data_IF_452786242785
#
_entry.id   IF_452786242785
#
_cell.length_a   1.000
_cell.length_b   1.000
_cell.length_c   1.000
_cell.angle_alpha   90.00
_cell.angle_beta   90.00
_cell.angle_gamma   90.00
#
_symmetry.space_group_name_H-M   'P 1'
#
loop_
_entity.id
_entity.type
_entity.pdbx_description
1 polymer ?
#
# COMPACT_ATOMS: atom_id res chain seq x y z
N UNK A 1 -15.61 -28.50 -10.73
CA UNK A 1 -14.69 -29.43 -11.02
C UNK A 1 -13.59 -29.54 -10.39
N UNK A 2 -13.35 -28.68 -9.08
CA UNK A 2 -11.77 -28.97 -8.58
C UNK A 2 -12.31 -29.16 -6.95
N UNK A 3 -13.21 -29.73 -6.76
CA UNK A 3 -13.28 -30.39 -4.88
C UNK A 3 -12.32 -31.57 -5.21
N UNK A 4 -12.71 -32.46 -6.00
CA UNK A 4 -12.63 -33.67 -6.41
C UNK A 4 -10.69 -34.37 -6.44
N UNK A 5 -10.15 -33.76 -6.46
CA UNK A 5 -8.91 -33.52 -6.39
C UNK A 5 -7.59 -34.06 -5.26
N UNK A 6 -8.28 -33.57 -4.18
CA UNK A 6 -8.14 -33.54 -2.94
C UNK A 6 -7.65 -34.71 -2.16
N UNK A 7 -8.39 -35.87 -2.85
CA UNK A 7 -8.56 -37.51 -2.08
C UNK A 7 -7.23 -38.07 -2.01
N UNK A 8 -5.86 -38.07 -1.58
CA UNK A 8 -4.76 -38.74 -1.70
C UNK A 8 -3.47 -37.39 -1.72
N UNK A 9 -3.97 -36.57 -1.59
CA UNK A 9 -2.61 -35.32 -1.97
C UNK A 9 -2.09 -35.34 -0.28
N UNK A 10 -0.56 -35.14 -0.28
CA UNK A 10 -0.06 -35.60 0.87
C UNK A 10 -0.44 -33.83 1.90
N UNK A 11 -0.41 -34.12 2.85
CA UNK A 11 -0.89 -32.34 3.37
C UNK A 11 0.38 -31.50 3.09
N UNK A 12 1.44 -31.54 2.65
CA UNK A 12 2.34 -30.72 2.69
C UNK A 12 2.32 -30.61 1.10
N UNK A 13 1.58 -31.43 0.18
CA UNK A 13 1.66 -30.92 -1.19
C UNK A 13 0.30 -30.04 -1.10
N UNK A 14 -0.87 -30.07 -0.27
CA UNK A 14 -1.95 -29.33 -0.23
C UNK A 14 -1.78 -28.21 -0.03
N UNK A 15 -0.94 -28.30 1.26
CA UNK A 15 -0.64 -26.60 1.36
C UNK A 15 0.27 -25.54 0.39
N UNK A 16 1.09 -26.41 -0.12
CA UNK A 16 1.74 -25.56 -0.92
C UNK A 16 0.93 -24.96 -2.57
N UNK A 17 -0.12 -26.49 -2.91
CA UNK A 17 -0.81 -25.89 -3.71
C UNK A 17 -1.97 -24.48 -3.31
N UNK A 18 -2.09 -24.78 -2.11
CA UNK A 18 -3.05 -23.42 -1.40
C UNK A 18 -2.26 -21.75 -1.64
N UNK A 19 -0.74 -21.97 -0.83
CA UNK A 19 -0.12 -20.78 -1.24
C UNK A 19 -0.12 -20.41 -2.73
N UNK A 20 0.35 -21.44 -3.42
CA UNK A 20 0.58 -20.92 -4.96
C UNK A 20 -1.02 -20.38 -5.62
N UNK A 21 -2.33 -20.48 -4.98
CA UNK A 21 -3.73 -19.91 -5.70
C UNK A 21 -3.70 -18.75 -4.94
N UNK A 22 -3.15 -18.69 -3.37
CA UNK A 22 -3.09 -17.49 -2.97
C UNK A 22 -2.15 -16.70 -3.60
N UNK A 23 -1.24 -16.73 -4.10
CA UNK A 23 -0.10 -15.91 -4.62
C UNK A 23 -0.77 -15.15 -6.02
N UNK A 24 -1.40 -16.26 -6.70
CA UNK A 24 -1.67 -15.97 -8.04
C UNK A 24 -2.89 -14.89 -7.88
N UNK A 25 -3.85 -15.46 -7.08
CA UNK A 25 -5.00 -13.90 -6.79
C UNK A 25 -4.48 -12.73 -6.01
N UNK A 26 -2.90 -13.10 -5.32
CA UNK A 26 -2.58 -11.65 -4.84
C UNK A 26 -2.15 -10.63 -5.98
N UNK A 27 -1.82 -11.26 -6.73
CA UNK A 27 -1.35 -10.46 -8.20
C UNK A 27 -2.26 -9.82 -8.76
N UNK A 28 -3.21 -10.88 -9.70
CA UNK A 28 -4.48 -10.52 -9.75
C UNK A 28 -4.92 -8.62 -8.80
N UNK A 29 -5.59 -9.06 -7.84
CA UNK A 29 -5.85 -7.84 -7.65
C UNK A 29 -4.90 -6.76 -7.36
N UNK A 30 -3.54 -6.73 -7.77
CA UNK A 30 -2.52 -5.96 -7.22
C UNK A 30 -2.62 -5.50 -9.12
N UNK A 31 -2.59 -5.90 -10.04
CA UNK A 31 -2.60 -5.77 -11.21
C UNK A 31 -4.18 -4.74 -11.72
N UNK A 32 -5.22 -5.23 -10.73
CA UNK A 32 -6.81 -4.61 -10.76
C UNK A 32 -6.61 -3.22 -10.19
N UNK A 33 -6.32 -2.89 -8.80
CA UNK A 33 -5.61 -1.57 -7.80
C UNK A 33 -4.39 -1.15 -9.25
N UNK A 34 -3.83 -0.98 -10.00
CA UNK A 34 -2.53 -0.76 -10.50
C UNK A 34 -3.91 0.31 -11.55
N UNK A 35 -4.86 -0.33 -12.09
CA UNK A 35 -5.74 0.20 -13.07
C UNK A 35 -6.53 0.96 -12.46
N UNK A 36 -6.87 1.19 -10.84
CA UNK A 36 -7.79 2.05 -10.37
C UNK A 36 -6.55 3.64 -9.98
N UNK A 37 -6.07 3.20 -10.01
CA UNK A 37 -4.58 3.90 -10.01
C UNK A 37 -4.34 4.71 -10.94
N UNK A 38 -4.23 4.30 -12.50
CA UNK A 38 -3.89 5.18 -13.63
C UNK A 38 -5.40 5.74 -14.30
N UNK A 39 -5.98 5.24 -14.00
CA UNK A 39 -7.99 6.30 -14.31
C UNK A 39 -8.00 7.26 -13.41
N UNK A 40 -7.33 7.24 -11.82
CA UNK A 40 -7.61 7.97 -10.99
C UNK A 40 -6.70 9.00 -11.47
N UNK A 41 -5.46 8.87 -12.23
CA UNK A 41 -4.40 9.75 -12.51
C UNK A 41 -4.48 10.52 -13.65
N UNK A 42 -5.56 9.86 -14.39
CA UNK A 42 -5.82 10.37 -16.10
C UNK A 42 -6.64 11.37 -15.51
N UNK A 43 -7.94 10.75 -14.92
CA UNK A 43 -9.03 11.67 -14.54
C UNK A 43 -8.68 13.60 -13.50
N UNK A 44 -7.50 13.10 -13.14
CA UNK A 44 -6.97 14.46 -12.12
C UNK A 44 -6.36 14.88 -13.19
N UNK A 45 -5.19 14.87 -13.87
CA UNK A 45 -4.50 14.91 -15.30
C UNK A 45 -5.92 16.16 -16.14
N UNK A 46 -6.79 15.73 -16.74
CA UNK A 46 -7.99 15.67 -17.62
C UNK A 46 -8.88 16.68 -16.88
N UNK A 47 -9.19 16.75 -15.58
CA UNK A 47 -9.69 17.89 -14.88
C UNK A 47 -9.08 18.53 -14.83
N UNK A 48 -7.44 18.81 -14.24
CA UNK A 48 -6.72 19.84 -14.06
C UNK A 48 -6.23 21.01 -15.56
N UNK A 49 -6.54 20.12 -16.94
CA UNK A 49 -6.38 20.27 -18.14
C UNK A 49 -7.64 21.55 -18.57
N UNK A 50 -9.00 21.06 -18.50
CA UNK A 50 -10.25 21.81 -18.25
C UNK A 50 -10.01 23.01 -17.64
N UNK A 51 -10.00 22.99 -16.41
CA UNK A 51 -10.04 23.98 -15.67
C UNK A 51 -9.12 25.59 -16.07
N UNK A 52 -8.25 25.18 -17.18
CA UNK A 52 -7.31 26.20 -17.62
C UNK A 52 -6.58 27.56 -16.52
N UNK A 53 -7.27 27.51 -15.10
CA UNK A 53 -6.16 28.56 -14.17
C UNK A 53 -5.60 27.69 -13.48
N UNK A 54 -4.53 26.88 -13.47
CA UNK A 54 -3.39 26.11 -12.48
C UNK A 54 -2.84 26.87 -11.25
N UNK A 55 -3.92 26.23 -10.18
CA UNK A 55 -3.39 27.07 -8.92
C UNK A 55 -1.98 25.82 -8.42
N UNK A 56 -1.40 26.47 -8.07
CA UNK A 56 -0.06 25.73 -7.63
C UNK A 56 0.25 24.54 -6.96
N UNK A 57 -0.74 24.67 -5.97
CA UNK A 57 -1.36 23.18 -4.95
C UNK A 57 -1.56 22.21 -6.49
N UNK A 58 -2.32 22.56 -7.22
CA UNK A 58 -2.95 21.22 -8.27
C UNK A 58 -1.92 20.84 -9.01
N UNK A 59 -0.99 21.62 -9.56
CA UNK A 59 0.05 21.31 -10.21
C UNK A 59 1.07 20.66 -9.39
N UNK A 60 1.32 20.54 -8.10
CA UNK A 60 2.54 19.84 -6.84
C UNK A 60 1.58 18.36 -6.72
N UNK A 61 0.12 18.51 -6.48
CA UNK A 61 -0.58 17.06 -6.38
C UNK A 61 -0.44 16.19 -7.50
N UNK A 62 -0.58 17.05 -9.11
CA UNK A 62 -0.64 16.30 -10.27
C UNK A 62 1.42 15.42 -9.96
N UNK A 63 2.32 16.40 -9.85
CA UNK A 63 3.09 15.45 -10.05
C UNK A 63 3.22 14.54 -8.69
N UNK A 64 2.98 15.33 -7.63
CA UNK A 64 2.97 14.00 -6.65
C UNK A 64 2.32 12.26 -6.77
N UNK A 65 0.75 12.41 -7.69
CA UNK A 65 0.28 11.16 -8.34
C UNK A 65 1.21 10.50 -9.33
N UNK A 66 1.90 11.89 -10.18
CA UNK A 66 2.76 11.11 -11.26
C UNK A 66 4.03 10.10 -10.63
N UNK A 67 4.61 10.86 -9.81
CA UNK A 67 5.68 9.77 -9.06
C UNK A 67 5.06 8.77 -8.37
N UNK A 68 3.40 8.53 -7.85
CA UNK A 68 3.14 6.96 -6.93
C UNK A 68 3.14 6.40 -8.09
N UNK A 69 2.47 6.98 -9.55
CA UNK A 69 2.19 5.92 -10.45
C UNK A 69 3.18 5.32 -11.14
N UNK A 70 4.30 6.28 -11.08
CA UNK A 70 5.78 5.84 -11.39
C UNK A 70 6.39 4.40 -10.53
N UNK A 71 6.20 4.37 -9.28
CA UNK A 71 6.75 3.73 -8.68
C UNK A 71 5.71 2.76 -8.28
N UNK A 72 4.44 2.98 -8.28
CA UNK A 72 3.69 1.46 -8.74
C UNK A 72 3.80 0.47 -9.55
N UNK A 73 4.21 1.82 -10.89
CA UNK A 73 4.62 0.65 -12.30
C UNK A 73 5.91 0.01 -11.99
N UNK A 74 7.01 0.20 -11.60
CA UNK A 74 8.12 0.00 -11.05
C UNK A 74 7.90 -1.36 -10.30
N UNK A 75 6.75 -1.30 -9.10
CA UNK A 75 6.68 -2.13 -8.13
C UNK A 75 5.78 -3.39 -9.40
N UNK A 76 4.57 -3.48 -10.34
CA UNK A 76 3.75 -4.24 -10.73
C UNK A 76 5.30 -4.66 -11.65
N UNK A 77 5.79 -4.27 -12.42
CA UNK A 77 6.76 -4.77 -13.51
C UNK A 77 7.78 -5.67 -12.28
N UNK A 78 7.96 -5.82 -11.46
CA UNK A 78 9.38 -6.22 -10.61
C UNK A 78 8.25 -7.52 -10.39
N UNK A 79 7.32 -7.11 -9.98
CA UNK A 79 6.32 -8.45 -9.82
C UNK A 79 5.97 -9.52 -10.35
N UNK A 80 5.90 -9.04 -12.12
CA UNK A 80 5.45 -9.63 -12.97
C UNK A 80 6.87 -10.49 -13.44
N UNK A 81 8.08 -9.47 -13.24
CA UNK A 81 9.06 -10.53 -13.43
C UNK A 81 9.57 -11.47 -12.52
N UNK A 82 9.38 -11.53 -10.98
CA UNK A 82 9.01 -12.22 -10.24
C UNK A 82 8.36 -13.37 -10.31
N UNK A 83 7.15 -13.50 -11.00
CA UNK A 83 6.44 -14.59 -11.55
C UNK A 83 6.59 -15.23 -12.27
N UNK A 84 7.27 -14.54 -13.02
CA UNK A 84 7.81 -15.32 -14.31
C UNK A 84 8.93 -15.86 -13.97
N UNK A 85 9.75 -15.99 -13.04
CA UNK A 85 11.15 -16.49 -12.94
C UNK A 85 10.75 -17.31 -11.88
N UNK A 86 9.97 -17.91 -10.74
CA UNK A 86 9.34 -18.70 -10.30
C UNK A 86 8.10 -19.99 -11.17
N UNK A 87 7.65 -18.87 -11.37
CA UNK A 87 6.73 -19.94 -12.32
C UNK A 87 7.15 -20.63 -13.32
N UNK A 88 8.13 -19.94 -14.21
CA UNK A 88 8.08 -19.98 -15.75
C UNK A 88 9.49 -20.78 -15.74
N UNK A 89 10.50 -19.65 -15.36
CA UNK A 89 11.91 -20.37 -15.21
C UNK A 89 12.56 -21.71 -14.72
N UNK A 90 11.95 -21.42 -13.44
CA UNK A 90 12.59 -22.48 -11.76
C UNK A 90 11.22 -23.16 -11.85
N UNK A 91 10.32 -23.75 -12.63
CA UNK A 91 9.18 -24.45 -12.37
C UNK A 91 9.01 -25.46 -11.67
N UNK A 92 10.46 -26.43 -11.68
CA UNK A 92 10.77 -28.12 -11.48
C UNK A 92 11.61 -27.74 -9.99
N UNK A 93 12.01 -26.48 -9.30
CA UNK A 93 12.73 -26.69 -8.47
C UNK A 93 12.39 -27.47 -7.02
N UNK A 94 13.27 -27.98 -6.45
CA UNK A 94 12.67 -29.23 -5.20
C UNK A 94 12.45 -28.36 -4.03
N UNK A 95 11.14 -28.97 -3.88
CA UNK A 95 10.19 -28.19 -2.75
C UNK A 95 9.31 -26.78 -3.28
N UNK A 96 9.13 -27.07 -4.87
CA UNK A 96 8.38 -25.81 -5.86
C UNK A 96 8.70 -24.76 -5.66
N UNK A 97 7.94 -23.93 -6.37
CA UNK A 97 7.91 -22.35 -6.83
C UNK A 97 8.28 -21.34 -5.44
N UNK A 98 7.42 -21.80 -4.47
CA UNK A 98 7.30 -21.14 -2.74
C UNK A 98 8.79 -21.13 -2.25
N UNK A 99 9.75 -22.41 -2.52
CA UNK A 99 10.60 -22.81 -1.90
C UNK A 99 11.69 -22.20 -2.62
N UNK A 100 11.95 -22.14 -3.78
CA UNK A 100 12.72 -20.86 -4.66
C UNK A 100 12.33 -19.56 -4.49
N UNK A 101 11.17 -18.76 -4.20
CA UNK A 101 11.08 -17.73 -3.70
C UNK A 101 12.00 -17.52 -2.92
N UNK A 102 11.73 -18.00 -1.29
CA UNK A 102 12.62 -18.07 0.13
C UNK A 102 13.86 -18.29 -0.45
N UNK A 103 14.42 -18.89 -1.28
CA UNK A 103 16.11 -19.19 -1.85
C UNK A 103 16.58 -18.03 -2.65
N UNK A 104 15.88 -16.83 -3.59
CA UNK A 104 15.85 -16.38 -4.51
C UNK A 104 15.66 -14.77 -3.72
N UNK A 105 15.34 -14.57 -2.04
CA UNK A 105 15.40 -13.85 -1.39
C UNK A 105 16.46 -12.45 -1.54
N UNK A 106 17.34 -13.18 -1.77
CA UNK A 106 18.79 -11.90 -1.77
C UNK A 106 19.17 -11.25 -3.19
N UNK A 107 18.00 -12.02 -4.29
CA UNK A 107 18.25 -11.08 -5.22
C UNK A 107 18.13 -9.47 -5.54
N UNK A 108 18.72 -8.89 -6.26
CA UNK A 108 17.96 -7.25 -6.00
C UNK A 108 16.66 -6.98 -6.13
N UNK A 109 15.85 -8.21 -7.30
CA UNK A 109 14.83 -7.75 -7.55
C UNK A 109 13.73 -7.78 -6.62
N UNK A 110 13.77 -8.62 -5.34
CA UNK A 110 13.63 -8.81 -4.43
C UNK A 110 13.46 -7.75 -3.03
N UNK A 111 14.84 -6.97 -3.61
CA UNK A 111 14.77 -5.53 -2.48
C UNK A 111 14.39 -4.22 -2.88
N UNK A 112 14.26 -4.30 -4.49
CA UNK A 112 13.56 -3.24 -5.06
C UNK A 112 12.13 -3.56 -4.89
N UNK A 113 11.08 -5.22 -5.00
CA UNK A 113 9.93 -5.24 -4.51
C UNK A 113 9.45 -4.50 -3.15
N UNK A 114 10.41 -5.02 -1.87
CA UNK A 114 10.53 -4.26 -0.68
C UNK A 114 10.52 -2.39 -0.60
N UNK A 115 11.45 -2.04 -1.17
CA UNK A 115 11.90 -1.24 -1.10
C UNK A 115 10.65 -0.26 -1.89
N UNK A 116 10.22 -0.59 -2.85
CA UNK A 116 8.95 -0.23 -3.97
C UNK A 116 7.54 -0.25 -3.12
N UNK A 117 7.50 -1.26 -2.11
CA UNK A 117 5.79 -1.34 -1.60
C UNK A 117 6.12 -0.47 -0.35
N UNK A 118 7.70 -0.46 0.36
CA UNK A 118 7.45 0.20 1.03
C UNK A 118 6.80 1.78 1.73
N UNK A 119 7.75 2.37 0.36
CA UNK A 119 7.72 3.99 -0.22
C UNK A 119 5.98 4.08 -0.91
N UNK A 120 5.86 2.95 -1.70
CA UNK A 120 3.85 3.22 -1.93
C UNK A 120 3.24 3.55 -0.74
N UNK A 121 3.15 2.33 0.28
CA UNK A 121 2.71 2.13 1.21
C UNK A 121 2.79 3.71 2.21
N UNK A 122 4.00 4.29 2.28
CA UNK A 122 4.06 5.64 3.43
C UNK A 122 3.77 6.54 2.70
N UNK A 123 3.85 6.77 1.40
CA UNK A 123 3.54 7.90 0.27
C UNK A 123 1.99 7.83 0.68
N UNK A 124 1.11 7.09 0.10
CA UNK A 124 -0.29 6.42 0.47
C UNK A 124 -0.54 7.38 1.56
N UNK A 125 -0.25 6.71 2.73
CA UNK A 125 -0.68 7.01 4.05
C UNK A 125 -0.39 8.62 4.35
N UNK A 126 0.90 9.31 3.64
CA UNK A 126 0.94 10.50 3.43
C UNK A 126 -0.08 11.22 2.87
N UNK A 127 -0.81 10.96 1.73
CA UNK A 127 -1.75 11.44 1.22
C UNK A 127 -2.79 12.00 2.11
N UNK A 128 -3.60 10.39 2.55
CA UNK A 128 -4.68 10.59 3.21
C UNK A 128 -4.07 11.48 4.66
N UNK A 129 -3.22 11.46 5.46
CA UNK A 129 -2.59 12.54 6.22
C UNK A 129 -3.14 14.33 6.05
N UNK A 130 -2.38 14.44 4.59
CA UNK A 130 -2.67 15.62 3.84
C UNK A 130 -4.08 16.22 3.59
N UNK A 131 -4.83 15.02 3.21
CA UNK A 131 -5.92 15.27 2.64
C UNK A 131 -6.96 15.78 4.50
N UNK A 132 -6.49 14.95 5.31
CA UNK A 132 -7.13 15.09 6.44
C UNK A 132 -6.62 16.86 7.45
N UNK A 133 -5.77 16.59 7.18
CA UNK A 133 -5.10 18.62 7.44
C UNK A 133 -5.62 19.40 6.84
N UNK A 134 -5.89 19.46 5.74
CA UNK A 134 -6.49 20.80 4.71
C UNK A 134 -7.88 20.06 5.12
N UNK A 135 -9.06 19.51 5.49
CA UNK A 135 -10.36 19.35 5.71
C UNK A 135 -9.93 20.07 6.78
N UNK A 136 -9.33 20.40 8.17
CA UNK A 136 -9.22 20.70 9.21
C UNK A 136 -8.91 22.00 9.24
N UNK A 137 -7.55 22.40 8.29
CA UNK A 137 -7.45 23.76 8.21
C UNK A 137 -8.32 24.54 7.46
N UNK A 138 -8.98 24.31 6.55
CA UNK A 138 -10.19 25.23 6.28
C UNK A 138 -11.22 25.68 7.07
N UNK A 139 -11.39 25.04 8.39
CA UNK A 139 -12.24 25.38 9.74
C UNK A 139 -11.89 26.51 9.94
N UNK A 140 -10.62 27.61 9.93
CA UNK A 140 -10.23 28.49 10.36
C UNK A 140 -9.79 28.10 11.70
N UNK A 141 -9.89 26.71 12.80
CA UNK A 141 -9.80 26.59 14.03
C UNK A 141 -8.17 25.90 14.04
N UNK A 142 -7.39 26.48 13.38
CA UNK A 142 -6.23 25.79 13.83
C UNK A 142 -5.65 25.11 14.82
N UNK A 143 -5.97 25.40 15.98
CA UNK A 143 -5.14 24.77 17.42
C UNK A 143 -6.24 23.99 17.32
N UNK A 144 -7.05 23.36 16.81
CA UNK A 144 -7.97 21.84 17.21
C UNK A 144 -7.43 21.15 16.01
N UNK A 145 -7.35 21.80 14.79
CA UNK A 145 -6.17 20.79 14.11
C UNK A 145 -5.20 20.10 13.99
N UNK A 146 -4.07 21.06 14.16
CA UNK A 146 -3.21 20.68 15.40
C UNK A 146 -3.20 19.40 16.22
N UNK A 147 -3.88 19.79 17.49
CA UNK A 147 -4.26 18.86 18.36
C UNK A 147 -4.70 17.66 17.88
N UNK A 148 -5.63 17.25 17.17
CA UNK A 148 -6.33 16.09 16.30
C UNK A 148 -5.27 15.15 15.32
N UNK A 149 -4.43 16.31 14.95
CA UNK A 149 -3.90 15.52 13.64
C UNK A 149 -2.06 15.02 14.65
N UNK A 150 -1.55 16.01 15.28
CA UNK A 150 -0.82 15.46 16.28
C UNK A 150 -0.33 13.80 16.74
N UNK A 151 -1.65 12.83 16.90
CA UNK A 151 -1.52 11.52 17.24
C UNK A 151 -1.25 11.13 15.58
N UNK A 152 -1.87 10.76 14.74
CA UNK A 152 -1.80 10.19 13.55
C UNK A 152 -0.62 10.44 12.74
N UNK A 153 0.30 11.83 12.82
CA UNK A 153 1.14 11.82 13.13
C UNK A 153 2.90 10.86 13.78
N UNK A 154 2.34 10.90 14.91
CA UNK A 154 2.97 10.40 15.69
C UNK A 154 3.50 8.49 15.49
N UNK A 155 1.52 8.23 15.03
CA UNK A 155 1.67 6.64 14.71
C UNK A 155 2.16 6.44 13.06
N UNK A 156 2.12 7.62 11.77
CA UNK A 156 3.22 7.74 10.79
C UNK A 156 4.27 7.32 11.15
N UNK A 157 5.15 8.25 12.02
CA UNK A 157 6.48 8.81 12.19
C UNK A 157 6.36 7.19 12.75
N UNK A 158 6.06 6.51 13.80
CA UNK A 158 6.44 5.06 14.39
C UNK A 158 5.94 4.25 13.20
N UNK A 159 5.41 4.11 12.16
CA UNK A 159 4.83 3.20 10.83
C UNK A 159 6.19 3.32 10.11
N UNK A 160 7.04 4.40 9.33
CA UNK A 160 7.85 4.72 8.90
C UNK A 160 9.34 4.46 9.67
N UNK A 161 9.36 4.53 11.04
CA UNK A 161 10.57 3.54 11.43
C UNK A 161 10.51 2.01 11.74
N UNK A 162 9.46 1.79 11.75
CA UNK A 162 9.24 0.18 11.49
C UNK A 162 9.54 -0.46 10.30
N UNK A 163 9.09 0.20 9.21
CA UNK A 163 9.38 0.01 7.55
C UNK A 163 10.73 0.07 7.19
N UNK A 164 10.98 1.13 7.63
CA UNK A 164 12.53 1.21 7.45
C UNK A 164 13.36 -0.20 8.21
N UNK A 165 13.51 -0.13 9.59
CA UNK A 165 13.98 -1.34 10.26
C UNK A 165 13.26 -2.84 9.13
N UNK A 166 12.25 -3.14 8.61
CA UNK A 166 11.93 -4.16 8.15
C UNK A 166 12.50 -4.19 6.83
N UNK A 167 12.74 -2.97 5.92
CA UNK A 167 13.60 -3.35 4.62
C UNK A 167 15.15 -3.17 5.29
N UNK A 168 15.79 -2.70 6.01
CA UNK A 168 17.04 -2.96 6.41
C UNK A 168 16.96 -4.22 6.59
N UNK A 169 16.64 -4.86 7.29
CA UNK A 169 16.68 -6.20 8.11
C UNK A 169 16.25 -7.35 6.44
N UNK A 170 15.02 -7.17 6.26
CA UNK A 170 14.75 -7.93 5.12
C UNK A 170 15.88 -8.01 3.78
N UNK A 171 17.19 -6.90 3.64
CA UNK A 171 17.69 -6.55 2.39
C UNK A 171 19.16 -7.21 3.41
N UNK A 172 19.40 -7.99 5.10
CA UNK A 172 20.60 -8.88 5.06
C UNK A 172 20.59 -10.10 4.25
N UNK A 173 21.90 -10.35 3.72
CA UNK A 173 22.32 -11.62 3.45
C UNK A 173 21.69 -12.82 4.11
N UNK A 174 21.61 -12.63 5.62
CA UNK A 174 21.27 -13.54 6.55
C UNK A 174 19.78 -13.65 6.97
N UNK A 175 19.26 -12.79 6.72
CA UNK A 175 18.06 -12.62 6.83
C UNK A 175 17.06 -12.44 5.93
N UNK A 176 15.76 -13.08 5.26
CA UNK A 176 15.07 -13.12 4.79
C UNK A 176 13.39 -12.61 5.29
N UNK A 177 12.94 -11.59 4.78
CA UNK A 177 11.21 -11.35 4.93
C UNK A 177 10.49 -11.91 6.05
N UNK A 178 10.74 -13.55 5.56
CA UNK A 178 10.08 -14.45 6.19
C UNK A 178 10.62 -15.51 7.79
N UNK A 179 11.56 -14.35 8.07
CA UNK A 179 12.64 -14.52 9.75
C UNK A 179 11.89 -13.90 10.25
N UNK A 180 11.43 -14.67 11.55
CA UNK A 180 10.68 -14.23 12.69
C UNK A 180 10.64 -12.57 13.13
N UNK A 181 11.94 -12.11 13.04
CA UNK A 181 12.56 -10.45 13.17
C UNK A 181 12.01 -9.47 11.98
N UNK A 182 12.34 -9.74 10.91
CA UNK A 182 11.99 -8.83 9.87
C UNK A 182 10.49 -9.08 10.02
N UNK A 183 9.99 -10.38 10.07
CA UNK A 183 7.66 -10.85 10.15
C UNK A 183 7.24 -9.85 11.15
N UNK A 184 8.34 -10.00 11.87
CA UNK A 184 7.82 -9.38 13.70
C UNK A 184 7.64 -7.75 13.30
N UNK A 185 8.39 -6.93 12.96
CA UNK A 185 8.85 -5.19 12.11
C UNK A 185 7.58 -5.35 10.61
N UNK A 186 7.64 -5.64 10.06
CA UNK A 186 6.61 -5.97 9.17
C UNK A 186 5.19 -5.98 9.40
N UNK A 187 4.94 -6.74 10.60
CA UNK A 187 3.29 -6.67 10.99
C UNK A 187 3.02 -5.69 11.84
N UNK A 188 3.79 -5.51 12.93
CA UNK A 188 3.91 -3.55 13.73
C UNK A 188 3.26 -2.79 12.57
N UNK A 189 4.91 -2.97 11.43
CA UNK A 189 4.59 -1.60 10.12
C UNK A 189 2.90 -1.50 9.62
N UNK A 190 2.60 -2.78 9.61
CA UNK A 190 1.53 -2.66 8.94
C UNK A 190 0.02 -2.49 9.86
N UNK A 191 0.32 -2.97 11.15
CA UNK A 191 -0.70 -2.60 12.02
C UNK A 191 -0.69 -1.08 12.11
N UNK A 192 0.52 -0.45 12.12
CA UNK A 192 0.38 1.07 12.38
C UNK A 192 -0.40 2.25 11.43
N UNK A 193 0.30 1.22 10.39
CA UNK A 193 -0.32 2.26 8.92
C UNK A 193 -1.49 1.85 9.41
N UNK A 194 -2.45 0.66 8.96
CA UNK A 194 -3.45 0.35 8.72
C UNK A 194 -4.19 1.31 10.23
N UNK A 195 -3.73 1.06 11.24
CA UNK A 195 -4.59 2.13 13.08
C UNK A 195 -4.57 3.81 12.45
N UNK A 196 -3.61 4.01 11.67
CA UNK A 196 -3.69 5.27 11.56
C UNK A 196 -3.96 5.50 10.51
N UNK A 197 -4.54 5.00 9.03
CA UNK A 197 -5.41 5.01 8.22
C UNK A 197 -7.20 4.97 8.96
N UNK A 198 -7.19 4.41 9.45
CA UNK A 198 -8.56 4.17 10.42
C UNK A 198 -8.79 5.68 11.11
N UNK A 199 -8.02 5.76 11.44
CA UNK A 199 -8.26 6.77 12.96
C UNK A 199 -8.07 8.15 11.53
N UNK A 200 -7.56 8.07 10.84
CA UNK A 200 -7.70 9.64 9.84
C UNK A 200 -9.02 9.38 9.16
N UNK A 201 -9.55 8.59 8.52
CA UNK A 201 -10.54 8.20 8.10
C UNK A 201 -12.25 8.44 8.72
N UNK A 202 -11.99 8.23 9.89
CA UNK A 202 -13.16 8.03 11.21
C UNK A 202 -13.09 9.88 11.61
N UNK A 203 -12.19 10.63 11.58
CA UNK A 203 -11.95 11.85 11.48
C UNK A 203 -12.57 12.44 10.42
N UNK A 204 -11.98 12.21 9.55
CA UNK A 204 -12.65 12.75 8.20
C UNK A 204 -14.18 12.62 7.96
N UNK A 205 -14.41 11.41 8.27
CA UNK A 205 -16.18 11.10 8.50
C UNK A 205 -17.14 12.10 9.45
N UNK A 206 -16.21 11.90 10.81
CA UNK A 206 -16.61 12.61 11.74
C UNK A 206 -16.38 14.13 11.53
N UNK A 207 -16.14 14.71 10.69
CA UNK A 207 -15.51 16.10 10.56
C UNK A 207 -16.95 16.46 9.31
N UNK A 208 -17.06 15.33 8.43
CA UNK A 208 -17.84 16.23 7.01
C UNK A 208 -19.49 15.62 7.98
N UNK A 209 -19.87 14.67 8.83
CA UNK A 209 -20.93 14.80 9.43
C UNK A 209 -21.86 16.33 9.99
N UNK A 210 -20.64 16.68 11.45
CA UNK A 210 -20.69 18.30 11.61
C UNK A 210 -20.97 19.43 10.86
N UNK A 211 -19.80 19.65 9.71
CA UNK A 211 -20.67 20.06 8.73
C UNK A 211 -21.77 20.19 7.86
N UNK A 212 -22.04 19.09 7.37
CA UNK A 212 -23.29 18.42 7.29
C UNK A 212 -24.55 18.96 8.03
N UNK A 213 -24.33 18.67 9.80
CA UNK A 213 -25.51 19.57 10.35
C UNK A 213 -25.13 20.58 10.71
N UNK A 214 -24.18 21.24 10.66
CA UNK A 214 -24.20 22.86 10.27
C UNK A 214 -25.15 23.31 9.08
N UNK A 215 -25.00 22.48 8.04
CA UNK A 215 -25.06 23.26 7.29
C UNK A 215 -26.62 22.81 6.41
N UNK A 216 -27.44 21.74 7.60
CA UNK A 216 -28.59 21.61 7.21
C UNK A 216 -29.53 22.41 8.40
N UNK A 217 -28.72 22.68 9.64
CA UNK A 217 -29.51 23.95 10.55
C UNK A 217 -29.83 25.70 9.81
N UNK A 218 -28.68 25.59 9.27
CA UNK A 218 -28.52 27.52 8.11
C UNK A 218 -29.52 26.83 6.69
N UNK A 219 -30.01 25.74 6.57
CA UNK A 219 -31.10 25.85 5.30
C UNK A 219 -32.18 26.27 5.94
N UNK A 220 -32.86 27.45 5.29
CA UNK A 220 -34.71 27.93 5.63
C UNK A 220 -35.30 26.86 5.32
N UNK A 221 -36.93 26.85 5.85
CA UNK A 221 -37.18 25.45 5.34
C UNK A 221 -38.24 25.42 4.35
#
# INVERSE_FOLDING_TARGET
MSVTLCVGISPVLFFIFLINHIQIAGDVVVGTAYGIQLTLWVNCALFLWKRGKHSRLSMLLLIYMTTMLLIESLFVAVQARTVQFIYIDNRNYPGGPWAFFLASQKAAINVIFYATLFLLTFLSDLLVLWRCWIIWAASGKHNLAWAVITFPIILLAASFVMGTLWTLESSHPALSMYNALPQAYGTAYYALSLGSNIILTLLIIGRLITYRRRLLENLPP
#
